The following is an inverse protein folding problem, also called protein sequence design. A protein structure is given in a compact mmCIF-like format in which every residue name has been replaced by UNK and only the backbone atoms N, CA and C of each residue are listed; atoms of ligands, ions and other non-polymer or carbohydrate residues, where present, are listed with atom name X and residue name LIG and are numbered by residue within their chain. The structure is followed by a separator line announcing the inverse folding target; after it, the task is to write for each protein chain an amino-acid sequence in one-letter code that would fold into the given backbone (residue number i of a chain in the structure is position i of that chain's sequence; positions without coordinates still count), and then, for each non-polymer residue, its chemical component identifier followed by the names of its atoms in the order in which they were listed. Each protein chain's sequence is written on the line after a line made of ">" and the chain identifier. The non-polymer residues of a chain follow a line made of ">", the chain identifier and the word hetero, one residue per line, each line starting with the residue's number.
data_IF_574132917664
#
_entry.id   IF_574132917664
#
_cell.length_a   1.000
_cell.length_b   1.000
_cell.length_c   1.000
_cell.angle_alpha   90.00
_cell.angle_beta   90.00
_cell.angle_gamma   90.00
#
_symmetry.space_group_name_H-M   'P 1'
#
loop_
_entity.id
_entity.type
_entity.pdbx_description
1 polymer ?
#
# COMPACT_ATOMS: atom_id res chain seq x y z
N UNK A 1 -7.32 5.42 22.06
CA UNK A 1 -5.82 4.89 21.16
C UNK A 1 -6.25 3.52 21.09
N UNK A 2 -6.24 2.68 20.31
CA UNK A 2 -5.89 0.90 19.72
C UNK A 2 -5.04 0.65 20.81
N UNK A 3 -5.05 -0.42 21.72
CA UNK A 3 -3.86 -0.99 22.33
C UNK A 3 -3.34 -2.01 21.24
N UNK A 4 -2.71 -1.51 20.29
CA UNK A 4 -1.91 -2.89 19.45
C UNK A 4 -1.93 -4.33 20.57
N UNK A 5 -2.31 -5.69 19.55
CA UNK A 5 -2.37 -6.29 20.09
C UNK A 5 -0.81 -7.22 20.33
N UNK A 6 -0.50 -7.84 21.55
CA UNK A 6 0.68 -8.41 22.04
C UNK A 6 1.94 -8.70 20.82
N UNK A 7 3.09 -8.70 20.75
CA UNK A 7 3.86 -9.35 19.58
C UNK A 7 3.80 -10.59 19.28
N UNK A 8 3.53 -11.89 20.66
CA UNK A 8 3.27 -13.36 20.14
C UNK A 8 2.19 -13.43 19.65
N UNK A 9 1.01 -12.77 19.77
CA UNK A 9 -0.02 -12.59 19.58
C UNK A 9 -0.34 -12.30 17.50
N UNK A 10 0.50 -11.31 17.52
CA UNK A 10 0.77 -10.84 16.18
C UNK A 10 1.17 -12.20 14.58
N UNK A 11 2.49 -12.97 15.70
CA UNK A 11 3.10 -13.75 15.34
C UNK A 11 2.23 -15.23 15.49
N UNK A 12 1.97 -15.31 15.95
CA UNK A 12 0.97 -16.89 15.62
C UNK A 12 -0.36 -16.01 14.87
N UNK A 13 -1.11 -15.33 15.02
CA UNK A 13 -1.76 -14.96 13.70
C UNK A 13 -1.22 -14.93 12.26
N UNK A 14 0.09 -14.37 12.40
CA UNK A 14 0.74 -14.47 10.93
C UNK A 14 1.63 -15.71 10.77
N UNK A 15 1.64 -16.98 11.62
CA UNK A 15 2.34 -18.38 11.57
C UNK A 15 1.26 -19.13 10.85
N UNK A 16 -0.31 -19.02 11.03
CA UNK A 16 -1.60 -19.67 10.51
C UNK A 16 -2.13 -19.46 9.70
N UNK A 17 -1.57 -19.85 8.45
CA UNK A 17 -2.77 -19.43 6.87
C UNK A 17 -3.51 -19.64 6.98
N UNK A 18 -4.28 -20.59 7.75
CA UNK A 18 -5.86 -20.83 8.14
C UNK A 18 -7.03 -20.12 8.80
N UNK A 19 -6.37 -18.80 9.51
CA UNK A 19 -7.07 -17.60 10.11
C UNK A 19 -7.60 -16.80 9.11
N UNK A 20 -8.50 -16.04 9.52
CA UNK A 20 -8.98 -14.92 8.11
C UNK A 20 -8.35 -13.95 7.60
N UNK A 21 -7.87 -13.76 6.61
CA UNK A 21 -7.43 -12.99 6.17
C UNK A 21 -7.30 -12.09 6.33
N UNK A 22 -8.47 -11.21 6.52
CA UNK A 22 -8.61 -9.78 7.10
C UNK A 22 -8.09 -9.77 8.79
N UNK A 23 -7.87 -10.80 9.26
CA UNK A 23 -7.27 -10.79 10.74
C UNK A 23 -5.71 -10.70 10.46
N UNK A 24 -5.26 -11.68 9.07
CA UNK A 24 -3.89 -11.74 8.92
C UNK A 24 -3.25 -10.29 8.33
N UNK A 25 -4.65 -9.49 7.71
CA UNK A 25 -3.43 -8.63 6.88
C UNK A 25 -3.28 -7.38 8.25
N UNK A 26 -4.67 -7.32 9.11
CA UNK A 26 -4.23 -6.57 10.48
C UNK A 26 -2.84 -6.86 11.00
N UNK A 27 -3.14 -8.34 11.42
CA UNK A 27 -1.67 -8.10 12.31
C UNK A 27 -0.79 -7.75 11.52
N UNK A 28 -0.28 -7.95 10.29
CA UNK A 28 0.78 -7.41 9.24
C UNK A 28 0.69 -6.13 9.94
N UNK A 29 0.19 -5.34 9.90
CA UNK A 29 0.27 -3.68 9.61
C UNK A 29 0.32 -3.31 11.79
N UNK A 30 -0.36 -4.10 12.47
CA UNK A 30 0.27 -3.80 13.91
C UNK A 30 1.56 -4.11 14.19
N UNK A 31 2.55 -5.25 13.37
CA UNK A 31 3.51 -5.72 13.67
C UNK A 31 4.85 -4.51 13.23
N UNK A 32 3.85 -3.55 11.55
CA UNK A 32 4.75 -2.56 11.52
C UNK A 32 4.48 -1.42 12.62
N UNK A 33 3.54 -1.21 13.06
CA UNK A 33 3.15 -0.04 14.21
C UNK A 33 4.45 -0.67 15.26
N UNK A 34 4.52 -1.89 15.54
CA UNK A 34 5.26 -2.09 16.97
C UNK A 34 6.46 -2.00 16.57
N UNK A 35 6.91 -2.36 15.26
CA UNK A 35 8.34 -1.68 15.10
C UNK A 35 8.92 -0.17 14.80
N UNK A 36 7.76 0.53 14.07
CA UNK A 36 7.93 1.91 13.81
C UNK A 36 7.91 2.30 15.40
N UNK A 37 6.87 2.07 16.65
CA UNK A 37 7.04 2.36 18.10
C UNK A 37 8.36 2.05 18.46
N UNK A 38 9.05 0.59 18.19
CA UNK A 38 10.25 0.43 18.37
C UNK A 38 11.45 1.47 18.55
N UNK A 39 11.52 1.41 17.31
CA UNK A 39 12.47 2.36 16.61
C UNK A 39 12.54 3.86 16.86
N UNK A 40 11.09 3.99 17.24
CA UNK A 40 11.23 5.66 17.81
C UNK A 40 11.90 5.78 19.29
N UNK A 41 11.35 4.82 19.86
CA UNK A 41 11.61 5.13 21.53
C UNK A 41 13.04 4.70 21.78
N UNK A 42 13.62 4.01 20.52
CA UNK A 42 14.98 3.85 20.50
C UNK A 42 16.01 4.91 20.37
N UNK A 43 15.50 5.78 19.15
CA UNK A 43 16.29 7.10 18.78
C UNK A 43 15.96 8.74 19.77
N UNK A 44 14.76 8.37 20.28
CA UNK A 44 14.59 9.50 21.68
C UNK A 44 15.42 8.86 22.93
N UNK A 45 16.05 7.81 23.05
CA UNK A 45 16.52 7.66 24.02
C UNK A 45 18.02 7.47 24.32
N UNK A 46 18.62 7.86 22.82
CA UNK A 46 20.03 7.85 22.40
C UNK A 46 20.72 9.29 22.74
N UNK A 47 19.70 10.05 23.06
CA UNK A 47 20.07 11.40 23.80
C UNK A 47 20.58 11.58 25.45
N UNK A 48 19.83 10.56 26.01
CA UNK A 48 20.42 10.30 27.49
C UNK A 48 21.67 9.36 27.95
N UNK A 49 22.45 10.06 28.13
CA UNK A 49 24.28 8.60 28.77
C UNK A 49 23.27 7.95 30.36
N UNK A 50 22.69 7.03 29.87
CA UNK A 50 21.98 6.00 31.01
C UNK A 50 22.07 4.75 30.56
N UNK A 51 23.30 4.00 30.39
CA UNK A 51 23.14 2.57 29.89
C UNK A 51 23.12 1.92 30.99
N UNK A 52 21.98 1.87 31.85
CA UNK A 52 21.95 1.05 32.91
C UNK A 52 20.62 -0.16 31.72
N UNK A 53 21.25 -1.07 31.71
CA UNK A 53 21.17 -2.54 31.19
C UNK A 53 19.69 -2.79 31.81
N UNK A 54 18.92 -2.73 30.84
CA UNK A 54 17.50 -3.69 30.44
C UNK A 54 18.10 -4.83 30.10
N UNK A 55 18.12 -5.76 30.48
CA UNK A 55 18.43 -6.88 30.12
C UNK A 55 16.97 -7.61 30.04
N UNK A 56 16.94 -8.08 28.47
CA UNK A 56 16.11 -9.22 28.29
C UNK A 56 14.63 -8.51 27.23
N UNK A 57 14.62 -7.20 27.12
CA UNK A 57 13.92 -7.14 25.73
C UNK A 57 13.76 -7.33 24.71
N UNK A 58 13.31 -8.66 23.97
CA UNK A 58 13.57 -8.87 22.72
C UNK A 58 13.52 -7.63 21.91
N UNK A 59 14.25 -8.15 20.96
CA UNK A 59 14.57 -6.92 19.97
C UNK A 59 12.97 -7.05 18.95
N UNK A 60 12.14 -6.73 19.17
CA UNK A 60 11.14 -6.12 18.33
C UNK A 60 11.46 -5.97 16.95
N UNK A 61 12.08 -5.06 16.65
CA UNK A 61 12.36 -4.68 15.11
C UNK A 61 13.04 -6.31 14.60
N UNK A 62 13.78 -6.87 15.27
CA UNK A 62 14.59 -8.60 14.51
C UNK A 62 13.64 -9.00 14.44
N UNK A 63 12.62 -9.26 15.23
CA UNK A 63 11.31 -10.30 15.49
C UNK A 63 10.54 -9.72 14.43
N UNK A 64 10.05 -8.15 14.12
CA UNK A 64 8.96 -8.37 13.39
C UNK A 64 9.50 -8.60 11.76
N UNK A 65 10.88 -8.50 11.47
CA UNK A 65 11.41 -8.64 10.27
C UNK A 65 11.51 -10.14 9.96
N UNK A 66 12.02 -10.89 10.85
CA UNK A 66 11.87 -12.23 10.58
C UNK A 66 10.70 -12.89 10.13
N UNK A 67 9.43 -12.32 11.18
CA UNK A 67 7.60 -12.96 11.32
C UNK A 67 7.41 -12.49 9.68
N UNK A 68 8.08 -11.47 9.35
CA UNK A 68 7.20 -10.84 7.98
C UNK A 68 7.76 -11.83 6.69
N UNK A 69 9.90 -11.85 7.34
CA UNK A 69 10.57 -12.60 6.00
C UNK A 69 9.62 -14.45 5.96
N UNK A 70 9.88 -14.97 7.05
CA UNK A 70 8.81 -16.30 6.90
C UNK A 70 7.57 -16.38 7.00
N UNK A 71 6.98 -15.49 6.57
CA UNK A 71 5.32 -15.44 6.30
C UNK A 71 5.08 -15.26 4.86
N UNK A 72 6.15 -13.84 4.29
CA UNK A 72 6.45 -14.34 3.00
C UNK A 72 7.19 -15.67 2.30
N UNK A 73 7.79 -15.71 2.79
CA UNK A 73 8.13 -17.39 2.20
C UNK A 73 7.23 -18.15 2.20
N UNK A 74 5.75 -18.24 2.84
CA UNK A 74 5.05 -19.19 3.31
C UNK A 74 4.03 -19.06 2.33
N UNK A 75 4.11 -19.71 0.49
CA UNK A 75 3.05 -19.77 -0.29
C UNK A 75 1.62 -20.15 -0.03
N UNK A 76 0.91 -20.62 1.53
CA UNK A 76 -0.28 -21.23 2.08
C UNK A 76 -0.99 -19.71 2.00
N UNK A 77 0.03 -18.25 2.73
CA UNK A 77 -0.55 -17.50 2.62
C UNK A 77 -1.12 -17.18 1.45
N UNK A 78 -0.86 -17.22 -0.18
CA UNK A 78 -1.56 -16.85 -1.00
C UNK A 78 -0.70 -15.33 -1.94
N UNK A 79 -1.26 -15.15 -2.67
CA UNK A 79 -0.78 -14.18 -3.30
C UNK A 79 -0.90 -12.56 -2.64
N UNK A 80 -1.82 -12.07 -2.63
CA UNK A 80 -2.82 -10.88 -1.74
C UNK A 80 -2.18 -10.73 -0.65
N UNK A 81 -1.67 -11.65 0.07
CA UNK A 81 -1.22 -11.33 1.85
C UNK A 81 0.58 -11.30 1.82
N UNK A 82 0.94 -12.24 0.55
CA UNK A 82 2.40 -11.62 0.38
C UNK A 82 2.94 -11.06 -0.17
N UNK A 83 2.41 -9.86 -0.88
CA UNK A 83 2.41 -8.96 -1.46
C UNK A 83 2.43 -7.83 -0.01
N UNK A 84 1.38 -7.81 0.22
CA UNK A 84 1.02 -7.33 1.75
C UNK A 84 2.59 -7.23 2.71
N UNK A 85 2.80 -8.28 2.76
CA UNK A 85 4.10 -8.76 3.77
C UNK A 85 5.33 -7.98 3.14
N UNK A 86 5.48 -7.83 1.95
CA UNK A 86 6.74 -7.25 0.81
C UNK A 86 6.09 -6.34 0.89
N UNK A 87 5.05 -5.19 0.67
CA UNK A 87 4.80 -4.17 1.33
C UNK A 87 5.42 -3.59 2.07
N UNK A 88 4.76 -3.86 3.51
CA UNK A 88 5.56 -3.51 4.58
C UNK A 88 6.69 -3.66 4.95
N UNK A 89 7.71 -4.57 4.88
CA UNK A 89 9.11 -4.71 4.29
C UNK A 89 10.15 -3.63 3.87
N UNK A 90 9.08 -3.07 2.41
CA UNK A 90 9.90 -1.75 2.17
C UNK A 90 9.34 -0.82 2.90
N UNK A 91 8.36 -0.35 3.13
CA UNK A 91 7.96 0.76 4.13
C UNK A 91 8.59 0.92 5.57
N UNK A 92 9.25 0.08 5.69
CA UNK A 92 9.90 -0.70 7.25
C UNK A 92 11.24 -0.20 7.03
N UNK A 93 11.90 0.34 5.36
CA UNK A 93 13.42 0.05 5.05
C UNK A 93 14.35 -0.70 5.81
N UNK A 94 14.43 -1.40 6.47
CA UNK A 94 15.33 -1.95 7.11
C UNK A 94 16.05 -3.34 6.07
N UNK A 95 17.34 -2.91 5.83
CA UNK A 95 18.33 -3.61 5.13
C UNK A 95 18.21 -5.26 5.72
N UNK A 96 17.82 -5.48 6.59
CA UNK A 96 17.76 -6.91 7.27
C UNK A 96 16.49 -8.04 6.45
N UNK A 97 15.59 -7.03 5.74
CA UNK A 97 14.45 -7.86 4.79
C UNK A 97 14.95 -7.89 3.01
N UNK A 98 16.53 -7.46 3.01
CA UNK A 98 16.82 -7.89 1.12
C UNK A 98 17.13 -9.13 1.13
N UNK A 99 17.75 -9.77 1.71
CA UNK A 99 17.77 -11.27 1.53
C UNK A 99 16.16 -12.25 1.23
N UNK A 100 15.18 -11.73 2.09
CA UNK A 100 13.83 -12.19 1.52
C UNK A 100 13.38 -11.73 0.37
N UNK A 101 13.10 -10.90 0.43
CA UNK A 101 12.97 -10.17 -0.93
C UNK A 101 13.46 -10.53 -2.17
N UNK A 102 15.19 -10.50 -2.53
CA UNK A 102 15.10 -10.94 -3.55
C UNK A 102 15.48 -12.29 -3.65
N UNK A 103 15.29 -13.46 -3.17
CA UNK A 103 15.09 -14.74 -3.24
C UNK A 103 13.79 -15.00 -3.93
N UNK A 104 12.80 -14.21 -2.80
CA UNK A 104 11.60 -14.28 -3.87
C UNK A 104 11.37 -13.36 -5.68
N UNK A 105 12.10 -12.61 -5.51
CA UNK A 105 12.12 -11.44 -6.54
C UNK A 105 12.49 -12.33 -7.68
N UNK A 106 13.58 -13.09 -7.51
CA UNK A 106 14.69 -14.36 -8.20
C UNK A 106 13.96 -15.61 -8.51
N UNK A 107 12.81 -15.80 -7.91
CA UNK A 107 11.78 -17.03 -8.41
C UNK A 107 11.14 -17.24 -9.16
N UNK A 108 11.51 -17.25 -10.45
CA UNK A 108 10.35 -16.86 -11.89
C UNK A 108 9.50 -17.83 -11.54
N UNK A 109 8.92 -18.57 -10.99
CA UNK A 109 7.97 -19.56 -10.39
C UNK A 109 7.18 -18.91 -9.38
N UNK A 110 7.27 -18.13 -8.73
CA UNK A 110 6.46 -17.50 -7.95
C UNK A 110 5.25 -16.44 -8.45
N UNK A 111 4.42 -16.41 -7.59
CA UNK A 111 3.64 -14.83 -8.25
C UNK A 111 3.84 -13.58 -8.78
N UNK A 112 3.36 -13.54 -9.95
CA UNK A 112 4.11 -12.48 -10.77
C UNK A 112 3.69 -10.76 -9.57
N UNK A 113 2.88 -10.97 -8.57
CA UNK A 113 1.72 -9.82 -7.75
C UNK A 113 3.03 -9.74 -6.76
N UNK A 114 3.40 -10.82 -6.11
CA UNK A 114 4.49 -11.25 -4.90
C UNK A 114 5.63 -10.78 -5.45
N UNK A 115 6.54 -10.49 -6.46
CA UNK A 115 7.93 -10.58 -7.12
C UNK A 115 7.90 -9.06 -7.46
N UNK A 116 7.04 -8.37 -8.01
CA UNK A 116 6.51 -7.05 -8.15
C UNK A 116 7.02 -6.65 -7.35
N UNK A 117 6.11 -6.96 -6.21
CA UNK A 117 6.11 -5.97 -4.86
C UNK A 117 7.80 -6.22 -4.37
N UNK A 118 8.12 -7.65 -4.19
CA UNK A 118 9.71 -7.44 -3.81
C UNK A 118 10.72 -6.47 -4.44
N UNK A 119 10.40 -6.27 -5.75
CA UNK A 119 11.14 -5.31 -6.61
C UNK A 119 10.95 -3.98 -6.02
N UNK A 120 9.44 -3.54 -6.12
CA UNK A 120 9.33 -2.17 -5.48
C UNK A 120 9.64 -1.97 -3.87
N UNK A 121 9.88 -3.08 -2.86
CA UNK A 121 10.19 -2.91 -1.44
C UNK A 121 12.00 -2.95 -1.39
N UNK A 122 12.50 -3.19 -2.67
CA UNK A 122 14.03 -2.90 -2.54
C UNK A 122 14.43 -1.82 -2.85
N UNK A 123 13.84 -1.11 -3.96
CA UNK A 123 13.53 0.02 -3.89
C UNK A 123 13.25 1.05 -2.94
N UNK A 124 12.21 0.74 -2.34
CA UNK A 124 11.87 1.86 -0.95
C UNK A 124 12.76 1.51 -0.33
N UNK A 125 13.67 0.24 1.04
CA UNK A 125 14.80 0.37 1.23
C UNK A 125 15.34 1.30 0.97
N UNK A 126 16.05 1.01 -0.70
CA UNK A 126 17.10 2.11 -1.22
C UNK A 126 18.27 1.57 -1.11
N UNK A 127 18.53 0.06 -0.75
CA UNK A 127 20.50 -0.03 -0.76
C UNK A 127 21.14 -0.09 -2.12
N UNK A 128 22.54 0.19 -2.22
CA UNK A 128 23.10 -0.38 -3.58
C UNK A 128 23.12 -1.69 -3.26
N UNK A 129 23.16 -2.06 -2.63
CA UNK A 129 23.16 -3.63 -2.59
C UNK A 129 22.18 -4.97 -3.49
N UNK A 130 21.02 -3.80 -3.72
CA UNK A 130 20.29 -4.77 -4.44
C UNK A 130 20.34 -4.72 -5.90
N UNK A 131 20.66 -3.39 -6.62
CA UNK A 131 21.10 -3.07 -7.95
C UNK A 131 21.64 -4.24 -8.78
N UNK A 132 22.41 -4.93 -8.10
CA UNK A 132 22.65 -6.55 -9.37
C UNK A 132 21.11 -7.20 -9.30
N UNK A 133 20.49 -7.45 -8.53
CA UNK A 133 19.44 -8.08 -8.54
C UNK A 133 18.77 -7.58 -9.37
N UNK A 134 18.58 -6.58 -9.39
CA UNK A 134 17.46 -5.29 -9.70
C UNK A 134 17.46 -4.95 -11.08
N UNK A 135 19.29 -5.34 -11.93
CA UNK A 135 19.36 -4.95 -12.85
C UNK A 135 19.28 -6.77 -14.07
N UNK A 136 19.41 -7.99 -12.97
CA UNK A 136 19.10 -9.12 -13.57
C UNK A 136 17.63 -9.00 -13.72
N UNK A 137 16.61 -8.81 -12.91
CA UNK A 137 15.10 -8.92 -12.95
C UNK A 137 14.28 -7.54 -13.71
N UNK A 138 15.41 -6.93 -14.28
CA UNK A 138 14.70 -5.83 -15.25
C UNK A 138 14.80 -6.19 -16.24
N UNK A 139 15.07 -7.39 -16.55
CA UNK A 139 15.15 -8.12 -17.54
C UNK A 139 13.73 -9.10 -17.80
N UNK A 140 13.05 -9.33 -16.77
CA UNK A 140 12.36 -10.35 -16.43
C UNK A 140 11.12 -10.90 -17.64
N UNK A 141 10.49 -11.57 -18.06
CA UNK A 141 9.31 -12.21 -18.80
C UNK A 141 8.23 -11.47 -18.45
N UNK A 142 7.91 -11.19 -17.26
CA UNK A 142 6.32 -10.41 -16.98
C UNK A 142 7.12 -9.07 -16.85
N UNK A 143 6.36 -8.43 -17.45
CA UNK A 143 6.41 -6.92 -18.23
C UNK A 143 6.74 -5.91 -16.72
N UNK A 144 5.39 -6.57 -16.07
CA UNK A 144 5.29 -5.78 -14.78
C UNK A 144 6.37 -5.77 -13.61
N UNK A 145 7.07 -7.12 -13.16
CA UNK A 145 8.44 -7.39 -12.59
C UNK A 145 9.39 -6.76 -13.70
N UNK A 146 9.59 -6.59 -14.68
CA UNK A 146 10.57 -6.02 -15.25
C UNK A 146 10.30 -4.22 -15.45
N UNK A 147 9.51 -4.05 -15.10
CA UNK A 147 9.29 -2.49 -15.03
C UNK A 147 9.10 -1.72 -13.76
N UNK A 148 8.76 -3.27 -12.56
CA UNK A 148 8.99 -2.27 -11.44
C UNK A 148 10.27 -2.84 -11.47
N UNK A 149 11.24 -3.38 -11.50
CA UNK A 149 12.86 -3.14 -11.22
C UNK A 149 13.30 -2.26 -11.50
N UNK A 150 13.07 -1.91 -12.99
CA UNK A 150 13.79 -0.65 -13.63
C UNK A 150 12.88 0.92 -12.78
N UNK A 151 11.52 0.83 -12.45
CA UNK A 151 11.38 1.86 -11.58
C UNK A 151 12.30 1.46 -10.24
N UNK A 152 12.38 0.67 -9.68
CA UNK A 152 13.41 1.04 -8.23
C UNK A 152 14.34 0.96 -8.43
N UNK A 153 15.37 0.72 -9.82
CA UNK A 153 16.52 0.94 -10.20
C UNK A 153 16.75 2.93 -10.56
N UNK A 154 16.11 3.36 -11.06
CA UNK A 154 15.46 4.83 -11.57
C UNK A 154 15.48 5.47 -10.11
N UNK A 155 14.36 5.11 -8.77
CA UNK A 155 15.15 5.36 -7.84
C UNK A 155 16.13 5.44 -6.50
N UNK A 156 16.30 4.89 -7.18
CA UNK A 156 17.80 3.81 -5.73
C UNK A 156 19.23 5.24 -6.48
N UNK A 157 19.06 5.16 -8.24
CA UNK A 157 20.12 5.81 -8.91
C UNK A 157 19.77 7.30 -8.45
N UNK A 158 18.63 7.57 -8.31
CA UNK A 158 18.28 8.91 -8.00
C UNK A 158 19.21 9.32 -6.74
N UNK A 159 18.29 8.65 -5.63
CA UNK A 159 18.61 8.82 -4.39
C UNK A 159 20.92 9.29 -4.42
N UNK A 160 21.24 8.11 -4.89
CA UNK A 160 23.03 7.64 -4.90
C UNK A 160 23.08 9.56 -5.44
N UNK A 161 22.80 9.72 -6.44
CA UNK A 161 23.21 10.71 -7.09
C UNK A 161 22.98 12.70 -6.15
N UNK A 162 22.46 12.23 -5.17
CA UNK A 162 21.61 13.46 -4.30
C UNK A 162 20.69 13.64 -4.09
N UNK A 163 19.82 12.67 -4.33
CA UNK A 163 18.28 12.99 -4.69
C UNK A 163 17.87 14.45 -5.04
N UNK A 164 18.62 15.50 -5.95
CA UNK A 164 18.47 16.80 -6.01
C UNK A 164 18.61 16.79 -7.78
N UNK A 165 17.46 17.23 -8.73
CA UNK A 165 17.84 17.62 -10.09
C UNK A 165 18.85 18.89 -10.03
N UNK A 166 19.84 17.88 -11.01
CA UNK A 166 21.44 18.54 -10.58
C UNK A 166 21.34 19.72 -11.54
N UNK A 167 20.14 20.82 -11.46
CA UNK A 167 20.51 22.08 -12.29
C UNK A 167 19.14 22.98 -12.13
N UNK A 168 18.18 22.71 -10.56
CA UNK A 168 17.11 23.75 -10.66
C UNK A 168 17.22 24.10 -8.97
N UNK A 169 17.21 25.35 -8.58
CA UNK A 169 16.79 25.99 -7.61
C UNK A 169 15.85 26.53 -7.32
N UNK A 170 14.40 25.28 -7.56
CA UNK A 170 13.58 25.22 -7.38
C UNK A 170 12.78 25.94 -6.42
N UNK A 171 11.70 26.60 -6.13
CA UNK A 171 11.21 26.96 -4.99
C UNK A 171 10.86 26.14 -4.43
N UNK A 172 10.99 26.36 -2.99
CA UNK A 172 10.63 24.92 -2.42
C UNK A 172 9.11 25.11 -1.87
N UNK A 173 8.70 25.77 -2.37
CA UNK A 173 7.05 26.55 -1.89
C UNK A 173 5.77 25.99 -2.12
N UNK A 174 5.84 24.54 -2.79
CA UNK A 174 4.53 24.46 -3.70
C UNK A 174 3.87 22.90 -2.65
N UNK A 175 3.02 23.14 -2.56
CA UNK A 175 2.20 22.11 -1.44
C UNK A 175 2.62 20.53 -2.23
N UNK A 176 2.33 20.88 -3.87
CA UNK A 176 2.64 19.15 -4.73
C UNK A 176 3.88 18.80 -4.24
N UNK A 177 5.08 19.30 -3.95
CA UNK A 177 6.01 18.62 -3.60
C UNK A 177 6.67 17.91 -2.46
N UNK A 178 5.44 18.12 -1.17
CA UNK A 178 5.39 17.92 -0.07
C UNK A 178 4.48 16.56 -0.09
N UNK A 179 4.84 15.62 0.37
CA UNK A 179 4.17 14.45 0.55
C UNK A 179 2.98 14.63 1.73
N UNK A 180 1.91 14.65 1.78
CA UNK A 180 0.83 14.29 3.10
C UNK A 180 0.84 13.05 3.42
N UNK A 181 1.65 11.82 2.96
CA UNK A 181 1.46 10.61 3.18
C UNK A 181 2.95 10.48 3.74
N UNK A 182 2.73 9.23 4.53
CA UNK A 182 4.10 8.60 4.98
C UNK A 182 4.79 7.34 4.56
N UNK A 183 4.01 6.89 3.34
CA UNK A 183 4.13 5.89 2.33
C UNK A 183 5.91 6.67 1.99
N UNK A 184 6.71 5.32 1.39
CA UNK A 184 8.10 5.75 0.82
C UNK A 184 7.36 5.58 -0.74
N UNK A 185 7.17 6.24 -1.35
CA UNK A 185 6.78 6.65 -2.86
C UNK A 185 8.36 5.78 -3.71
N UNK A 186 7.76 5.18 -4.79
CA UNK A 186 8.90 5.13 -5.60
C UNK A 186 9.38 6.23 -6.21
N UNK A 187 8.73 7.08 -6.59
CA UNK A 187 9.48 8.29 -7.50
C UNK A 187 9.09 9.52 -6.42
N UNK A 188 9.49 10.52 -6.40
CA UNK A 188 9.92 11.66 -5.84
C UNK A 188 9.34 12.53 -7.40
N UNK A 189 8.43 13.56 -6.57
CA UNK A 189 7.64 14.78 -7.24
C UNK A 189 8.81 15.11 -8.04
N UNK A 190 8.52 15.66 -9.27
CA UNK A 190 9.77 16.07 -10.01
C UNK A 190 9.09 18.05 -9.46
N UNK A 191 10.44 18.63 -9.29
CA UNK A 191 10.18 20.03 -8.89
C UNK A 191 9.85 21.07 -10.02
N UNK A 192 9.99 20.66 -11.15
CA UNK A 192 9.34 21.43 -12.32
C UNK A 192 7.78 21.66 -12.15
N UNK A 193 7.03 20.57 -11.66
CA UNK A 193 5.56 20.27 -11.06
C UNK A 193 5.07 21.68 -10.68
N UNK A 194 6.30 22.04 -9.85
CA UNK A 194 5.53 23.16 -8.99
C UNK A 194 4.93 24.30 -9.95
N UNK A 195 5.60 24.47 -11.26
CA UNK A 195 5.11 25.46 -12.06
C UNK A 195 3.84 25.33 -12.68
N UNK A 196 3.59 23.73 -13.08
CA UNK A 196 2.71 23.29 -14.28
C UNK A 196 1.24 23.36 -13.29
N UNK A 197 -0.07 23.74 -14.06
CA UNK A 197 -1.49 23.04 -13.91
C UNK A 197 -1.29 21.61 -13.44
N UNK A 198 -2.36 21.33 -12.92
CA UNK A 198 -2.97 20.26 -12.87
C UNK A 198 -3.18 19.52 -14.08
N UNK A 199 -3.65 20.08 -15.41
CA UNK A 199 -3.76 19.51 -16.92
C UNK A 199 -2.14 19.01 -17.06
N UNK A 200 -1.44 19.94 -16.59
CA UNK A 200 -0.19 19.94 -17.60
C UNK A 200 0.82 18.65 -17.29
N UNK A 201 0.65 18.50 -15.53
CA UNK A 201 0.60 17.72 -15.28
C UNK A 201 0.03 15.92 -15.41
N UNK A 202 -1.34 16.12 -15.92
CA UNK A 202 -1.56 15.26 -16.06
C UNK A 202 -1.75 14.85 -17.75
N UNK A 203 -1.06 15.64 -18.02
CA UNK A 203 -0.50 15.66 -19.79
C UNK A 203 0.74 14.84 -19.33
N UNK A 204 1.65 14.88 -18.57
CA UNK A 204 2.97 13.86 -18.33
C UNK A 204 2.39 12.52 -18.29
N UNK A 205 1.71 12.66 -16.84
CA UNK A 205 0.96 11.40 -16.76
C UNK A 205 0.82 10.46 -17.77
N UNK A 206 -0.28 10.63 -18.54
CA UNK A 206 -1.07 9.98 -19.37
C UNK A 206 -0.31 10.10 -21.14
N UNK A 207 0.88 10.59 -20.84
CA UNK A 207 1.83 10.18 -22.20
C UNK A 207 2.60 9.14 -22.12
N UNK A 208 1.96 7.75 -22.83
CA UNK A 208 2.52 6.39 -22.73
C UNK A 208 3.75 6.54 -23.38
N UNK A 209 4.16 7.48 -24.13
CA UNK A 209 5.67 7.17 -24.57
C UNK A 209 7.01 7.93 -24.10
N UNK A 210 6.38 8.65 -22.46
CA UNK A 210 7.40 9.10 -21.68
C UNK A 210 7.84 8.07 -20.58
N UNK A 211 8.99 8.33 -20.03
CA UNK A 211 9.34 6.98 -19.34
C UNK A 211 9.01 7.08 -17.86
N UNK A 212 9.00 5.64 -17.39
CA UNK A 212 7.78 5.52 -16.63
C UNK A 212 8.13 6.04 -15.21
N UNK A 213 9.27 6.00 -14.93
CA UNK A 213 10.23 7.08 -13.92
C UNK A 213 9.17 8.84 -13.55
N UNK A 214 9.38 9.32 -14.67
CA UNK A 214 8.81 10.67 -15.15
C UNK A 214 7.43 10.50 -14.67
N UNK A 215 6.53 9.74 -15.10
CA UNK A 215 5.35 9.11 -14.99
C UNK A 215 4.47 9.48 -13.90
N UNK A 216 5.34 7.96 -13.01
CA UNK A 216 5.70 8.12 -11.63
C UNK A 216 5.50 9.51 -10.67
N UNK A 217 6.21 10.44 -11.18
CA UNK A 217 6.98 11.40 -10.54
C UNK A 217 5.45 12.41 -10.60
N UNK A 218 4.84 12.66 -12.11
CA UNK A 218 3.16 13.36 -12.14
C UNK A 218 2.41 12.40 -11.15
N UNK A 219 2.76 11.38 -11.45
CA UNK A 219 1.50 10.89 -10.67
C UNK A 219 1.42 11.09 -9.28
N UNK A 220 2.72 11.02 -7.94
CA UNK A 220 2.98 11.65 -7.10
C UNK A 220 2.59 13.30 -6.87
N UNK A 221 2.85 14.16 -8.22
CA UNK A 221 2.73 15.73 -7.82
C UNK A 221 1.05 15.87 -8.19
N UNK A 222 0.31 15.28 -8.51
CA UNK A 222 -0.91 15.12 -8.79
C UNK A 222 -1.41 14.60 -7.42
N UNK A 223 -0.98 13.60 -6.68
CA UNK A 223 -1.59 12.99 -5.91
C UNK A 223 -1.58 14.04 -4.14
N UNK A 224 -0.39 14.54 -4.15
CA UNK A 224 0.06 15.51 -3.21
C UNK A 224 -0.57 17.07 -3.48
N UNK A 225 -0.94 16.79 -4.87
CA UNK A 225 -1.90 18.05 -5.46
C UNK A 225 -3.13 18.62 -4.52
N UNK A 226 -3.66 16.85 -4.76
CA UNK A 226 -5.44 16.21 -4.70
C UNK A 226 -6.43 17.47 -5.06
N UNK A 227 -7.34 17.14 -4.65
CA UNK A 227 -8.88 17.23 -5.32
C UNK A 227 -8.96 17.15 -6.72
N UNK A 228 -10.71 17.51 -6.94
CA UNK A 228 -11.40 16.90 -7.87
C UNK A 228 -10.68 16.97 -9.38
N UNK A 229 -10.05 18.02 -9.47
CA UNK A 229 -8.83 18.20 -10.72
C UNK A 229 -7.67 16.88 -11.00
N UNK A 230 -7.01 16.32 -9.98
CA UNK A 230 -5.76 15.56 -9.56
C UNK A 230 -6.90 14.05 -9.62
N UNK A 231 -7.80 14.01 -9.14
CA UNK A 231 -8.68 12.98 -9.30
C UNK A 231 -8.81 12.55 -10.56
N UNK A 232 -9.41 13.44 -11.35
CA UNK A 232 -10.21 13.41 -12.50
C UNK A 232 -9.01 12.94 -13.57
N UNK A 233 -7.11 13.85 -13.34
CA UNK A 233 -6.13 13.18 -14.55
C UNK A 233 -5.54 11.62 -13.98
N UNK A 234 -5.88 11.27 -12.39
CA UNK A 234 -5.47 9.87 -12.42
C UNK A 234 -6.30 8.79 -12.64
N UNK A 235 -7.46 9.06 -12.48
CA UNK A 235 -8.79 8.56 -12.98
C UNK A 235 -8.38 8.18 -14.62
N UNK A 236 -8.07 9.30 -15.04
CA UNK A 236 -8.22 9.56 -16.66
C UNK A 236 -7.03 8.22 -17.22
N UNK A 237 -6.08 8.28 -16.41
CA UNK A 237 -4.17 6.83 -16.60
C UNK A 237 -5.26 5.76 -16.24
N UNK A 238 -5.57 5.37 -14.68
CA UNK A 238 -6.18 4.37 -14.68
C UNK A 238 -7.42 3.82 -15.79
N UNK A 239 -7.93 4.64 -16.41
CA UNK A 239 -9.17 3.95 -17.31
C UNK A 239 -8.33 3.51 -19.04
N UNK A 240 -7.56 4.51 -18.75
CA UNK A 240 -7.05 4.72 -20.55
C UNK A 240 -5.63 4.40 -21.20
N UNK A 241 -5.17 4.36 -19.69
CA UNK A 241 -3.24 4.10 -20.22
C UNK A 241 -3.60 2.54 -20.78
N UNK A 242 -2.90 1.93 -21.77
CA UNK A 242 -2.30 0.62 -22.34
C UNK A 242 -1.00 0.03 -22.13
N UNK A 243 -0.22 1.24 -21.36
CA UNK A 243 0.90 0.74 -21.75
C UNK A 243 1.36 -0.06 -20.24
N UNK A 244 0.93 -0.13 -19.12
CA UNK A 244 1.35 -0.22 -17.72
C UNK A 244 0.62 -0.69 -17.17
N UNK A 245 -0.12 -2.09 -16.79
CA UNK A 245 -0.19 -2.37 -16.04
C UNK A 245 0.13 -1.89 -14.07
N UNK A 246 1.42 -2.27 -14.41
CA UNK A 246 1.84 -1.37 -13.18
C UNK A 246 1.63 -0.11 -12.95
N UNK A 247 1.62 1.03 -13.44
CA UNK A 247 1.08 2.46 -13.54
C UNK A 247 -0.05 2.49 -12.97
N UNK A 248 -1.40 1.63 -13.80
CA UNK A 248 -2.52 1.74 -13.67
C UNK A 248 -3.14 1.45 -11.82
N UNK A 249 -1.87 0.45 -11.60
CA UNK A 249 -2.25 -0.22 -10.01
C UNK A 249 -1.85 0.73 -9.24
N UNK A 250 -0.67 1.42 -9.63
CA UNK A 250 0.15 2.62 -7.88
C UNK A 250 -1.18 3.67 -8.64
N UNK A 251 -1.58 4.02 -9.56
CA UNK A 251 -2.89 4.95 -9.55
C UNK A 251 -4.15 4.93 -9.10
N UNK A 252 -4.77 3.64 -8.97
CA UNK A 252 -5.25 3.10 -8.21
C UNK A 252 -5.41 2.77 -6.84
N UNK A 253 -4.04 3.16 -6.19
CA UNK A 253 -3.36 3.13 -4.51
C UNK A 253 -3.30 4.62 -4.36
N UNK A 254 -2.71 5.51 -5.19
CA UNK A 254 -3.08 6.96 -5.26
C UNK A 254 -4.34 7.08 -4.84
N UNK A 255 -5.25 7.01 -5.96
CA UNK A 255 -6.72 7.23 -5.20
C UNK A 255 -7.03 6.78 -3.92
N UNK A 256 -6.78 5.54 -3.76
CA UNK A 256 -7.21 5.17 -2.35
C UNK A 256 -6.61 6.11 -1.50
N UNK A 257 -5.23 6.64 -1.68
CA UNK A 257 -4.80 8.17 -0.49
C UNK A 257 -5.58 8.60 -0.14
N UNK A 258 -6.07 8.98 -1.34
CA UNK A 258 -6.75 10.88 -1.81
C UNK A 258 -8.02 10.53 -1.01
N UNK A 259 -8.74 9.26 -0.88
CA UNK A 259 -9.86 9.11 -0.30
C UNK A 259 -10.96 9.88 -1.21
N UNK A 260 -10.91 10.12 -2.23
CA UNK A 260 -11.96 11.40 -3.07
C UNK A 260 -13.04 10.85 -3.42
N UNK A 261 -14.29 11.00 -2.81
CA UNK A 261 -15.71 10.68 -3.57
C UNK A 261 -15.92 10.39 -5.17
N UNK A 262 -15.05 11.19 -5.73
CA UNK A 262 -15.04 11.37 -7.38
C UNK A 262 -14.07 9.97 -8.45
N UNK A 263 -13.51 9.41 -6.99
CA UNK A 263 -12.26 8.66 -7.42
C UNK A 263 -13.43 7.41 -7.29
N UNK A 264 -14.53 7.05 -7.04
CA UNK A 264 -15.21 6.03 -6.80
C UNK A 264 -15.33 5.00 -8.22
N UNK A 265 -16.17 6.24 -9.21
CA UNK A 265 -16.79 5.44 -10.76
C UNK A 265 -15.37 5.18 -11.36
N UNK A 266 -13.76 5.66 -10.90
CA UNK A 266 -12.96 5.05 -12.01
C UNK A 266 -12.69 3.58 -11.57
N UNK A 267 -12.54 3.53 -9.82
CA UNK A 267 -12.26 2.41 -9.56
C UNK A 267 -12.92 1.03 -9.63
N UNK A 268 -14.15 1.84 -9.53
CA UNK A 268 -15.69 0.58 -9.99
C UNK A 268 -15.33 0.33 -11.49
N UNK A 269 -15.02 1.36 -12.44
CA UNK A 269 -14.83 0.89 -14.08
C UNK A 269 -13.87 -0.31 -14.09
N UNK A 270 -12.23 0.29 -13.35
CA UNK A 270 -11.32 -0.62 -13.12
C UNK A 270 -11.62 -1.95 -12.27
N UNK A 271 -12.46 -1.93 -11.46
CA UNK A 271 -12.58 -3.54 -10.73
C UNK A 271 -13.76 -4.23 -11.87
N UNK A 272 -14.49 -3.83 -12.82
CA UNK A 272 -15.10 -4.33 -13.22
C UNK A 272 -14.81 -4.97 -14.41
N UNK A 273 -13.33 -4.61 -15.30
CA UNK A 273 -13.07 -4.52 -16.39
C UNK A 273 -12.43 -6.01 -15.94
N UNK A 274 -13.13 -7.17 -16.89
CA UNK A 274 -12.96 -8.83 -16.77
C UNK A 274 -11.07 -9.06 -17.29
N UNK A 275 -11.13 -7.76 -18.14
CA UNK A 275 -9.62 -8.18 -18.85
C UNK A 275 -8.42 -7.41 -18.26
N UNK A 276 -8.73 -6.69 -17.04
CA UNK A 276 -8.23 -5.55 -16.13
C UNK A 276 -6.98 -6.67 -15.87
N UNK A 277 -5.28 -6.29 -15.77
CA UNK A 277 -4.53 -7.11 -14.82
C UNK A 277 -5.17 -7.11 -13.25
N UNK A 278 -5.17 -8.23 -13.03
CA UNK A 278 -5.68 -8.61 -11.83
C UNK A 278 -5.07 -7.69 -10.54
N UNK A 279 -3.57 -7.34 -10.64
CA UNK A 279 -3.40 -6.73 -9.47
C UNK A 279 -3.85 -5.03 -9.77
N UNK A 280 -4.12 -4.61 -10.90
CA UNK A 280 -5.01 -3.36 -10.94
C UNK A 280 -6.53 -3.61 -10.46
N UNK A 281 -7.11 -3.97 -10.99
CA UNK A 281 -8.22 -5.09 -10.03
C UNK A 281 -8.41 -4.99 -8.60
N UNK A 282 -7.30 -5.64 -7.94
CA UNK A 282 -6.94 -6.07 -6.49
C UNK A 282 -6.93 -4.48 -5.62
N UNK A 283 -6.18 -3.83 -6.65
CA UNK A 283 -5.84 -2.11 -5.49
C UNK A 283 -7.24 -1.16 -5.94
N UNK A 284 -7.90 -1.40 -6.86
CA UNK A 284 -9.24 -0.84 -7.44
C UNK A 284 -10.18 -1.34 -6.20
N UNK A 285 -10.40 -2.62 -5.56
CA UNK A 285 -10.90 -2.73 -4.63
C UNK A 285 -10.46 -2.50 -3.26
N UNK A 286 -9.15 -2.60 -3.15
CA UNK A 286 -8.56 -1.54 -1.60
C UNK A 286 -8.88 -0.51 -1.64
N UNK A 287 -8.69 -0.17 -2.68
CA UNK A 287 -9.01 1.88 -2.57
C UNK A 287 -10.58 2.15 -2.96
N UNK A 288 -11.22 1.17 -3.38
CA UNK A 288 -12.86 1.17 -2.42
C UNK A 288 -13.37 1.46 -1.02
N UNK A 289 -12.48 0.71 -0.76
CA UNK A 289 -12.40 0.16 0.92
C UNK A 289 -12.20 1.10 1.57
N UNK A 290 -11.60 2.26 1.12
CA UNK A 290 -10.62 3.63 1.60
C UNK A 290 -11.50 4.57 1.70
N UNK A 291 -12.64 4.81 0.54
CA UNK A 291 -13.52 5.96 0.64
C UNK A 291 -14.77 5.80 1.63
N UNK A 292 -14.83 6.65 2.56
CA UNK A 292 -15.81 6.50 3.43
C UNK A 292 -17.16 7.51 3.88
N UNK A 293 -16.77 8.65 2.58
CA UNK A 293 -18.00 9.48 2.00
C UNK A 293 -19.09 8.91 1.34
N UNK A 294 -18.39 8.01 0.41
CA UNK A 294 -19.62 7.14 -0.64
C UNK A 294 -19.81 5.71 0.06
N UNK A 295 -19.34 5.22 1.38
CA UNK A 295 -19.48 3.85 1.99
C UNK A 295 -20.04 3.03 1.18
N UNK A 296 -21.42 3.25 1.70
CA UNK A 296 -22.31 2.78 1.03
C UNK A 296 -22.83 2.25 -0.44
N UNK A 297 -21.83 2.99 -1.73
CA UNK A 297 -21.70 2.62 -2.55
C UNK A 297 -20.61 1.41 -2.68
N UNK A 298 -19.68 2.04 -2.14
CA UNK A 298 -18.61 1.45 -2.12
C UNK A 298 -18.67 -0.38 -1.64
N UNK A 299 -19.42 -0.66 -0.39
CA UNK A 299 -19.99 -1.93 -0.21
C UNK A 299 -20.47 -2.33 -1.29
N UNK A 300 -21.60 -1.50 -1.65
CA UNK A 300 -22.31 -2.65 -2.70
C UNK A 300 -21.99 -3.22 -4.11
N UNK A 301 -20.45 -2.19 -3.86
CA UNK A 301 -19.93 -2.69 -5.63
C UNK A 301 -18.85 -3.84 -5.06
N UNK A 302 -18.17 -3.80 -3.81
CA UNK A 302 -17.08 -4.86 -3.20
C UNK A 302 -18.03 -5.98 -3.14
N UNK A 303 -19.20 -6.18 -2.96
CA UNK A 303 -20.03 -7.01 -2.32
C UNK A 303 -20.61 -8.29 -4.02
N UNK A 304 -20.20 -7.48 -4.79
CA UNK A 304 -20.55 -7.82 -5.88
C UNK A 304 -19.25 -9.23 -6.80
N UNK A 305 -17.97 -8.53 -6.10
CA UNK A 305 -16.94 -9.52 -6.06
C UNK A 305 -16.28 -10.46 -5.35
N UNK A 306 -17.38 -10.32 -4.37
CA UNK A 306 -16.88 -11.82 -3.23
C UNK A 306 -16.95 -12.98 -3.83
N UNK A 307 -17.74 -12.93 -5.23
CA UNK A 307 -16.99 -14.21 -5.40
C UNK A 307 -16.39 -14.08 -7.09
N UNK A 308 -15.76 -13.61 -6.93
CA UNK A 308 -14.91 -13.35 -8.19
C UNK A 308 -13.83 -14.69 -9.11
N UNK A 309 -13.85 -15.10 -10.01
CA UNK A 309 -12.80 -15.88 -10.48
C UNK A 309 -11.39 -16.16 -10.00
N UNK A 310 -11.09 -14.54 -9.96
CA UNK A 310 -9.44 -14.48 -9.39
C UNK A 310 -9.49 -14.70 -7.85
N UNK A 311 -8.62 -15.21 -7.01
CA UNK A 311 -8.74 -14.83 -5.87
C UNK A 311 -7.87 -13.96 -5.09
N UNK A 312 -7.07 -13.57 -5.48
CA UNK A 312 -6.66 -11.74 -5.22
C UNK A 312 -7.59 -11.00 -5.04
N UNK A 313 -8.59 -10.33 -6.30
CA UNK A 313 -9.57 -9.59 -6.24
C UNK A 313 -10.62 -9.92 -5.61
N UNK A 314 -11.06 -11.39 -4.58
CA UNK A 314 -12.13 -11.72 -3.93
C UNK A 314 -11.65 -11.27 -2.60
N UNK A 315 -10.06 -11.36 -2.69
CA UNK A 315 -9.44 -11.62 -0.61
C UNK A 315 -9.25 -9.89 -0.82
N UNK A 316 -9.10 -9.12 -1.87
CA UNK A 316 -9.11 -8.04 -1.24
C UNK A 316 -10.67 -6.98 -1.15
N UNK A 317 -11.71 -7.68 -2.14
CA UNK A 317 -13.07 -7.59 -1.39
C UNK A 317 -13.53 -7.68 -0.02
N UNK A 318 -12.71 -8.65 0.51
CA UNK A 318 -13.47 -9.37 1.93
C UNK A 318 -12.45 -8.32 2.45
N UNK A 319 -10.60 -8.31 2.42
CA UNK A 319 -10.69 -7.33 3.24
C UNK A 319 -10.80 -6.01 3.35
N UNK A 320 -11.47 -5.14 2.40
CA UNK A 320 -11.68 -3.97 2.05
C UNK A 320 -13.16 -3.75 3.03
N UNK A 321 -14.14 -5.16 2.90
CA UNK A 321 -15.15 -4.92 4.14
C UNK A 321 -15.03 -5.16 5.10
N UNK A 322 -13.69 -5.84 5.11
CA UNK A 322 -13.78 -6.22 7.06
C UNK A 322 -12.70 -5.30 7.77
N UNK A 323 -11.95 -4.58 6.85
CA UNK A 323 -11.50 -3.35 7.81
C UNK A 323 -12.80 -2.41 8.00
N UNK A 324 -13.66 -1.92 6.71
CA UNK A 324 -15.10 -1.02 7.32
C UNK A 324 -15.93 -1.34 8.10
N UNK A 325 -15.70 -2.83 8.43
CA UNK A 325 -16.79 -3.64 10.05
C UNK A 325 -15.52 -3.28 10.59
N UNK A 326 -14.39 -2.89 11.28
CA UNK A 326 -13.31 -3.52 12.41
C UNK A 326 -13.10 -2.20 12.90
N UNK A 327 -13.23 -0.82 11.89
CA UNK A 327 -13.13 0.55 12.10
C UNK A 327 -14.49 0.83 12.25
N UNK A 328 -15.37 0.36 12.30
CA UNK A 328 -16.72 1.12 12.53
C UNK A 328 -17.38 2.08 11.48
N UNK A 329 -16.64 2.26 10.41
CA UNK A 329 -17.62 3.11 9.64
C UNK A 329 -18.54 2.55 8.98
N UNK A 330 -18.49 1.03 8.46
CA UNK A 330 -19.85 0.28 8.17
C UNK A 330 -21.41 0.86 8.81
N UNK A 331 -20.94 0.99 10.29
CA UNK A 331 -22.30 0.68 10.96
C UNK A 331 -22.86 2.50 10.58
N UNK A 332 -21.80 3.84 10.01
CA UNK A 332 -22.46 4.83 10.18
C UNK A 332 -23.60 5.15 8.89
N UNK A 333 -23.98 4.45 7.88
CA UNK A 333 -25.07 4.38 7.10
C UNK A 333 -26.17 3.67 7.66
N UNK A 334 -26.25 2.95 8.72
CA UNK A 334 -27.12 2.38 8.78
C UNK A 334 -28.08 2.46 9.50
N UNK A 335 -28.07 4.32 9.98
CA UNK A 335 -29.25 4.72 10.75
C UNK A 335 -29.64 5.87 10.11
N UNK A 336 -29.64 5.44 8.37
CA UNK A 336 -30.82 5.96 7.47
C UNK A 336 -31.75 5.10 6.81
N UNK A 337 -31.57 3.71 6.86
CA UNK A 337 -32.19 2.61 6.25
C UNK A 337 -32.47 1.47 6.95
N UNK A 338 -33.63 1.60 7.61
CA UNK A 338 -34.45 0.22 8.41
C UNK A 338 -34.24 -0.68 6.96
N UNK A 339 -33.90 -2.03 6.95
CA UNK A 339 -34.53 -3.29 6.26
C UNK A 339 -33.95 -3.80 5.03
N UNK A 340 -32.24 -4.42 4.86
CA UNK A 340 -32.11 -4.95 4.03
C UNK A 340 -31.06 -5.94 4.93
N UNK A 341 -30.71 -6.38 5.76
CA UNK A 341 -29.92 -7.31 6.31
C UNK A 341 -29.76 -8.17 7.28
N UNK A 342 -30.65 -9.45 6.64
CA UNK A 342 -30.58 -10.89 7.15
C UNK A 342 -30.28 -11.51 6.83
N UNK A 343 -29.57 -11.88 5.69
CA UNK A 343 -28.74 -13.33 5.02
C UNK A 343 -27.23 -13.37 4.82
N UNK A 344 -26.77 -12.15 5.29
CA UNK A 344 -25.22 -12.07 5.20
C UNK A 344 -24.69 -12.05 6.73
N UNK A 345 -25.38 -12.15 7.31
CA UNK A 345 -24.95 -12.47 8.90
C UNK A 345 -24.56 -13.77 9.35
N UNK A 346 -24.56 -14.46 9.00
CA UNK A 346 -24.16 -16.20 9.17
C UNK A 346 -23.14 -16.31 8.66
N UNK A 347 -22.46 -15.59 7.27
CA UNK A 347 -21.04 -16.03 7.24
C UNK A 347 -20.07 -15.02 8.14
N UNK A 348 -20.67 -13.95 8.66
CA UNK A 348 -20.15 -12.72 9.30
C UNK A 348 -19.85 -14.11 11.14
N UNK A 349 -20.29 -14.24 11.48
CA UNK A 349 -20.61 -14.48 13.03
C UNK A 349 -19.82 -15.92 13.78
N UNK A 350 -18.51 -15.13 13.49
CA UNK A 350 -17.41 -16.33 14.42
C UNK A 350 -16.42 -14.68 14.93
N UNK A 351 -16.62 -14.10 15.09
CA UNK A 351 -15.51 -12.88 15.44
C UNK A 351 -16.24 -11.42 16.24
N UNK A 352 -16.96 -12.06 17.67
CA UNK A 352 -17.25 -11.37 18.48
C UNK A 352 -15.55 -10.94 19.28
N UNK A 353 -15.24 -10.09 19.04
CA UNK A 353 -14.17 -9.44 20.14
C UNK A 353 -15.07 -7.34 20.43
N UNK A 354 -15.08 -7.40 21.77
CA UNK A 354 -15.37 -6.82 22.36
C UNK A 354 -15.48 -5.49 21.75
N UNK A 355 -16.80 -5.08 21.40
CA UNK A 355 -16.90 -3.40 22.08
C UNK A 355 -16.44 -2.88 22.28
N UNK A 356 -15.32 -1.72 22.47
CA UNK A 356 -14.91 -0.95 23.06
C UNK A 356 -15.73 0.70 22.53
N UNK A 357 -16.66 1.46 23.38
CA UNK A 357 -17.40 2.68 22.99
C UNK A 357 -16.55 3.56 22.86
N UNK A 358 -16.04 4.34 21.58
CA UNK A 358 -15.23 5.53 20.74
C UNK A 358 -16.22 6.61 20.99
N UNK A 359 -15.72 7.52 21.74
CA UNK A 359 -16.16 8.57 21.90
C UNK A 359 -14.75 9.85 20.96
N UNK A 360 -15.29 9.92 19.78
CA UNK A 360 -14.29 11.01 19.39
C UNK A 360 -12.86 11.17 19.22
N UNK A 361 -12.07 10.00 18.71
CA UNK A 361 -10.22 10.25 18.41
C UNK A 361 -10.24 10.24 16.66
N UNK A 362 -9.27 10.41 16.15
CA UNK A 362 -9.23 10.19 14.68
C UNK A 362 -9.09 8.83 14.19
N UNK A 363 -9.85 8.94 13.18
CA UNK A 363 -9.92 7.42 12.40
C UNK A 363 -8.84 7.02 11.65
N UNK A 364 -7.99 5.89 12.20
CA UNK A 364 -6.92 5.48 11.81
C UNK A 364 -7.21 3.37 11.65
N UNK A 365 -7.53 3.18 9.90
CA UNK A 365 -8.28 1.73 9.96
C UNK A 365 -6.99 0.98 9.25
N UNK A 366 -7.00 -0.09 8.78
CA UNK A 366 -5.78 -0.85 8.58
C UNK A 366 -5.84 -0.61 7.12
N UNK A 367 -6.96 -0.65 6.32
CA UNK A 367 -6.40 0.50 4.80
C UNK A 367 -6.22 1.90 4.68
N UNK A 368 -6.66 2.49 5.95
CA UNK A 368 -5.71 3.56 5.93
C UNK A 368 -4.42 3.97 6.25
N UNK A 369 -3.75 3.01 6.67
CA UNK A 369 -2.78 2.52 7.46
C UNK A 369 -1.83 2.09 5.76
N UNK A 370 -2.73 1.01 4.94
CA UNK A 370 -1.73 1.52 3.96
C UNK A 370 -2.13 2.43 2.71
N UNK A 371 -3.12 3.50 2.79
CA UNK A 371 -3.05 4.49 2.56
C UNK A 371 -1.79 5.21 2.72
N UNK A 372 -2.12 5.63 4.16
CA UNK A 372 -1.03 6.04 5.38
C UNK A 372 -1.15 7.78 5.09
N UNK A 373 -1.90 8.50 5.54
CA UNK A 373 -1.90 9.99 5.82
C UNK A 373 -1.19 10.70 6.96
N UNK A 374 -0.23 11.34 6.67
CA UNK A 374 0.73 11.55 7.59
C UNK A 374 0.07 12.52 9.02
N UNK A 375 0.19 12.22 10.30
CA UNK A 375 -0.69 12.91 11.20
C UNK A 375 0.36 14.47 11.15
#
# INVERSE_FOLDING_TARGET
>A
MFEAPPLPSLQSALADPTKPIGMRMRATYFLRQAYDNYMKNRSDNDDVDNIETKTSDEDISLVAIQTLSDSLSDTRHGALLRHEFAYVMGQLRDERSIPALEKILRDESDDIMVRHECAEALGAIGSSSSIETLEVCAKDKSIEVGQTCQLALDFIRWKINGGTESDEKAPIACACMISPYSSVDPAPPHPKHAALSTAEIGAILNDESAHLFERFRAMFSLRNRGGKDAVKELGTALIQDESSALLRHEVAYVLGQLQHSDAVEYLEVSLKRDKEHRMVRHESAEALGAIEERWGECEIILEQFLQDKDDVVRESCVVALDAADYWGYANQTADEGENVAKDAETQRTNFSIHKAETNGMAKTGVLINHFNIAD
#
